data_IF_651218396371
#
_entry.id   IF_651218396371
#
_cell.length_a   1.000
_cell.length_b   1.000
_cell.length_c   1.000
_cell.angle_alpha   90.00
_cell.angle_beta   90.00
_cell.angle_gamma   90.00
#
_symmetry.space_group_name_H-M   'P 1'
#
loop_
_entity.id
_entity.type
_entity.pdbx_description
1 polymer ?
#
# COMPACT_ATOMS: atom_id res chain seq x y z
N UNK A 1 -15.63 -12.40 -11.26
CA UNK A 1 -14.59 -12.53 -10.35
C UNK A 1 -13.31 -11.97 -11.09
N UNK A 2 -12.33 -10.93 -10.22
CA UNK A 2 -11.25 -10.72 -10.78
C UNK A 2 -9.46 -11.59 -10.47
N UNK A 3 -10.04 -12.61 -9.69
CA UNK A 3 -8.99 -13.53 -9.21
C UNK A 3 -8.69 -14.68 -10.05
N UNK A 4 -7.68 -14.60 -10.79
CA UNK A 4 -7.52 -16.02 -11.70
C UNK A 4 -7.36 -17.36 -11.32
N UNK A 5 -7.49 -17.83 -9.88
CA UNK A 5 -7.28 -18.63 -9.29
C UNK A 5 -5.92 -19.08 -8.54
N UNK A 6 -5.21 -20.05 -8.17
CA UNK A 6 -4.57 -20.84 -7.68
C UNK A 6 -3.58 -21.48 -8.81
N UNK A 7 -2.10 -21.05 -8.75
CA UNK A 7 -1.26 -21.29 -9.88
C UNK A 7 -1.50 -20.57 -10.75
N UNK A 8 -2.09 -19.45 -11.19
CA UNK A 8 -2.09 -18.51 -12.03
C UNK A 8 -1.83 -17.37 -11.21
N UNK A 9 -0.84 -16.62 -12.87
CA UNK A 9 -0.37 -15.27 -12.43
C UNK A 9 -2.03 -14.23 -12.35
N UNK A 10 -1.44 -13.55 -11.21
CA UNK A 10 -1.69 -12.49 -10.87
C UNK A 10 -1.21 -11.25 -10.86
N UNK A 11 -2.45 -9.46 -11.32
CA UNK A 11 -1.46 -8.72 -11.68
C UNK A 11 -2.17 -7.76 -10.74
N UNK A 12 -1.09 -7.06 -10.29
CA UNK A 12 -1.98 -5.54 -9.23
C UNK A 12 -0.81 -4.23 -9.78
N UNK A 13 -2.12 -3.42 -10.36
CA UNK A 13 -1.62 -2.40 -10.91
C UNK A 13 -2.21 -0.98 -9.51
N UNK A 14 -0.97 -0.35 -8.52
CA UNK A 14 -1.27 0.51 -7.15
C UNK A 14 -0.90 1.42 -7.65
N UNK A 15 -1.59 2.12 -7.50
CA UNK A 15 -1.07 3.80 -7.63
C UNK A 15 -1.33 4.31 -5.83
N UNK A 16 -0.16 4.77 -5.00
CA UNK A 16 -0.35 4.54 -3.66
C UNK A 16 -0.30 6.25 -3.50
N UNK A 17 -0.38 6.86 -2.38
CA UNK A 17 -0.76 8.73 -1.77
C UNK A 17 0.43 8.77 -0.68
N UNK A 18 1.21 8.51 -0.38
CA UNK A 18 1.49 8.41 0.89
C UNK A 18 0.76 9.49 1.78
N UNK A 19 1.24 9.71 3.26
CA UNK A 19 0.42 10.08 4.03
C UNK A 19 0.88 11.79 3.86
N UNK A 20 0.37 12.59 4.42
CA UNK A 20 0.83 14.09 3.97
C UNK A 20 0.91 14.59 5.86
N UNK A 21 1.83 15.28 5.82
CA UNK A 21 2.52 16.02 7.07
C UNK A 21 1.98 17.81 7.30
N UNK A 22 1.73 18.08 8.30
CA UNK A 22 2.15 19.36 8.62
C UNK A 22 2.43 20.16 9.82
N UNK A 23 3.26 20.90 9.96
CA UNK A 23 4.00 21.30 11.32
C UNK A 23 4.41 19.79 12.26
N UNK A 24 4.91 18.92 11.73
CA UNK A 24 5.25 17.39 11.74
C UNK A 24 3.90 16.34 12.19
N UNK A 25 2.96 17.12 11.81
CA UNK A 25 1.57 16.50 12.12
C UNK A 25 0.97 15.68 11.37
N UNK A 26 0.48 14.60 11.71
CA UNK A 26 -0.51 14.31 10.13
C UNK A 26 -1.39 14.80 9.77
N UNK A 27 -1.44 15.33 8.60
CA UNK A 27 -2.29 16.20 8.00
C UNK A 27 -3.60 15.82 7.05
N UNK A 28 -2.76 14.73 6.26
CA UNK A 28 -4.02 13.73 5.70
C UNK A 28 -3.36 12.39 5.49
N UNK A 29 -4.01 11.56 5.63
CA UNK A 29 -4.15 10.01 5.23
C UNK A 29 -3.82 9.64 4.16
N UNK A 30 -2.82 8.56 4.63
CA UNK A 30 -2.31 7.83 2.43
C UNK A 30 -3.67 7.26 2.52
N UNK A 31 -3.16 7.14 0.81
CA UNK A 31 -4.36 6.97 -0.12
C UNK A 31 -3.88 5.55 -1.28
N UNK A 32 -4.80 4.55 -1.93
CA UNK A 32 -4.53 3.32 -2.31
C UNK A 32 -5.73 3.65 -3.51
N UNK A 33 -5.44 3.53 -4.95
CA UNK A 33 -6.35 2.90 -5.76
C UNK A 33 -5.40 1.90 -6.24
N UNK A 34 -6.53 0.83 -6.52
CA UNK A 34 -5.48 -0.44 -7.06
C UNK A 34 -6.69 -1.62 -8.09
N UNK A 35 -6.25 -2.06 -9.55
CA UNK A 35 -6.09 -2.56 -10.29
C UNK A 35 -5.75 -3.68 -10.08
N UNK A 36 -6.58 -5.01 -9.94
CA UNK A 36 -6.46 -6.62 -9.75
C UNK A 36 -6.74 -7.11 -11.56
N UNK A 37 -5.67 -7.57 -11.93
CA UNK A 37 -5.74 -8.18 -13.23
C UNK A 37 -6.21 -7.37 -13.98
N UNK A 38 -5.71 -6.13 -14.77
CA UNK A 38 -6.75 -5.14 -15.37
C UNK A 38 -8.20 -4.39 -14.88
N UNK A 39 -8.58 -4.81 -13.89
CA UNK A 39 -10.25 -4.63 -13.03
C UNK A 39 -10.10 -3.66 -12.13
N UNK A 40 -10.47 -2.47 -11.98
CA UNK A 40 -10.64 -1.38 -10.60
C UNK A 40 -11.16 -2.16 -9.85
N UNK A 41 -10.66 -2.06 -8.54
CA UNK A 41 -11.14 -3.10 -7.53
C UNK A 41 -11.36 -2.29 -6.26
N UNK A 42 -10.60 -0.90 -5.83
CA UNK A 42 -10.24 -0.15 -4.90
C UNK A 42 -10.15 1.04 -5.70
N UNK A 43 -10.65 2.28 -5.20
CA UNK A 43 -10.69 3.72 -5.63
C UNK A 43 -10.63 4.50 -4.45
N UNK A 44 -9.65 4.52 -4.38
CA UNK A 44 -9.22 6.23 -3.49
C UNK A 44 -9.61 5.38 -1.98
N UNK A 45 -9.07 4.47 -1.80
CA UNK A 45 -9.42 3.65 -0.03
C UNK A 45 -8.31 4.51 0.61
N UNK A 46 -8.80 5.05 1.72
CA UNK A 46 -8.14 6.01 2.81
C UNK A 46 -7.13 4.61 3.69
N UNK A 47 -6.25 4.45 3.75
CA UNK A 47 -5.59 3.27 4.79
C UNK A 47 -5.53 4.35 6.13
N UNK A 48 -5.86 3.73 7.48
CA UNK A 48 -6.44 3.78 8.12
C UNK A 48 -5.10 3.71 9.34
N UNK A 49 -4.46 2.90 10.00
CA UNK A 49 -3.29 2.74 10.19
C UNK A 49 -2.16 1.49 9.40
N UNK A 50 -1.13 1.26 10.15
CA UNK A 50 -0.20 0.30 9.75
C UNK A 50 -0.48 -0.91 9.92
N UNK A 51 -0.72 -2.03 9.77
CA UNK A 51 -1.43 -3.17 9.67
C UNK A 51 -0.31 -4.84 9.88
N UNK A 52 -0.45 -5.33 11.12
CA UNK A 52 1.05 -5.97 11.29
C UNK A 52 1.47 -5.69 13.25
N UNK A 53 2.41 -6.54 13.62
CA UNK A 53 2.97 -6.07 14.52
C UNK A 53 4.39 -5.64 14.52
N UNK A 54 5.18 -4.89 15.79
CA UNK A 54 6.04 -4.29 15.75
C UNK A 54 7.16 -4.75 14.57
N UNK A 55 6.89 -5.87 14.18
CA UNK A 55 8.30 -6.78 13.47
C UNK A 55 7.90 -6.46 11.90
N UNK A 56 6.83 -6.12 11.44
CA UNK A 56 6.10 -6.66 10.09
C UNK A 56 6.57 -5.46 9.15
N UNK A 57 7.35 -5.15 9.14
CA UNK A 57 8.62 -4.18 8.05
C UNK A 57 8.26 -2.93 7.92
N UNK A 58 7.30 -2.31 8.34
CA UNK A 58 6.57 -1.03 8.78
C UNK A 58 5.91 -1.35 10.72
N UNK A 59 6.44 -0.72 11.33
CA UNK A 59 6.09 -0.84 12.93
C UNK A 59 4.71 -0.68 13.09
N UNK A 60 4.11 -1.31 13.32
CA UNK A 60 2.29 -1.60 13.17
C UNK A 60 2.31 -1.47 14.58
N UNK A 61 3.05 -1.70 15.58
CA UNK A 61 2.77 -1.61 17.29
C UNK A 61 3.21 0.01 17.57
N UNK A 62 3.76 0.53 16.59
CA UNK A 62 3.62 2.25 16.93
C UNK A 62 2.64 2.93 16.99
N UNK A 63 2.09 3.01 18.36
CA UNK A 63 0.77 4.02 18.68
C UNK A 63 -0.64 2.97 18.09
N UNK A 64 -0.31 1.38 18.38
CA UNK A 64 -1.47 0.46 17.68
C UNK A 64 -1.48 0.63 16.18
N UNK A 65 -0.29 0.77 15.64
CA UNK A 65 -0.37 1.61 14.00
C UNK A 65 -0.75 3.01 13.42
N UNK A 66 -0.98 3.61 14.36
CA UNK A 66 -1.62 5.50 13.80
C UNK A 66 -0.38 6.29 13.95
N UNK A 67 0.83 5.59 14.68
CA UNK A 67 1.81 6.34 14.91
C UNK A 67 2.75 6.09 13.37
N UNK A 68 2.04 6.49 12.54
CA UNK A 68 2.89 6.91 11.01
C UNK A 68 3.49 8.62 11.08
N UNK A 69 4.73 8.26 10.33
CA UNK A 69 5.85 9.11 10.09
C UNK A 69 5.87 9.48 8.70
N UNK A 70 6.95 11.06 8.70
CA UNK A 70 7.01 11.27 7.44
C UNK A 70 8.08 10.70 6.69
N UNK A 71 8.68 9.64 7.09
CA UNK A 71 10.12 8.80 6.91
C UNK A 71 9.14 7.93 5.87
N UNK A 72 9.98 7.97 4.74
CA UNK A 72 10.24 6.75 3.56
C UNK A 72 9.72 5.43 3.67
N UNK A 73 9.04 4.32 3.78
CA UNK A 73 8.97 2.95 4.10
C UNK A 73 9.50 2.47 2.70
N UNK A 74 9.74 1.12 2.70
CA UNK A 74 10.20 -0.09 1.97
C UNK A 74 8.98 -0.59 1.38
N UNK A 75 8.78 -1.22 0.69
CA UNK A 75 8.15 -2.22 -0.11
C UNK A 75 8.05 -3.66 0.48
N UNK A 76 7.34 -3.86 1.37
CA UNK A 76 7.23 -5.65 1.97
C UNK A 76 6.38 -6.43 1.22
N UNK A 77 6.81 -7.91 0.71
CA UNK A 77 5.96 -8.92 0.49
C UNK A 77 5.90 -9.72 1.90
N UNK A 78 5.13 -9.92 2.21
CA UNK A 78 4.80 -10.85 3.33
C UNK A 78 5.11 -12.09 3.19
N UNK A 79 6.02 -13.01 4.00
CA UNK A 79 6.14 -13.86 4.27
C UNK A 79 4.96 -15.24 5.43
N UNK A 80 4.08 -15.44 5.22
CA UNK A 80 3.06 -16.29 5.71
C UNK A 80 3.30 -17.93 6.13
N UNK A 81 4.55 -18.06 5.52
CA UNK A 81 4.67 -19.86 5.28
C UNK A 81 3.90 -20.31 4.00
N UNK A 82 4.10 -19.91 2.98
CA UNK A 82 3.42 -20.29 1.66
C UNK A 82 4.16 -19.81 0.29
N UNK A 83 4.37 -20.97 -0.50
CA UNK A 83 5.09 -20.53 -1.56
C UNK A 83 4.56 -19.96 -2.71
N UNK A 84 4.79 -18.08 -2.55
CA UNK A 84 4.27 -17.68 -3.39
C UNK A 84 5.73 -16.83 -4.60
N UNK A 85 5.27 -17.08 -5.43
CA UNK A 85 6.56 -16.36 -6.72
C UNK A 85 5.80 -14.83 -7.26
N UNK A 86 6.90 -14.34 -7.09
CA UNK A 86 7.05 -12.66 -8.15
C UNK A 86 7.40 -12.80 -9.05
N UNK A 87 7.25 -11.71 -10.04
CA UNK A 87 7.85 -11.37 -11.46
C UNK A 87 7.52 -9.98 -11.54
N UNK A 88 7.96 -9.01 -12.34
CA UNK A 88 7.60 -8.05 -13.01
C UNK A 88 7.69 -7.04 -11.73
N UNK A 89 8.00 -6.58 -11.19
CA UNK A 89 8.20 -5.77 -9.94
C UNK A 89 8.97 -4.84 -10.16
N UNK A 90 8.41 -3.81 -10.12
CA UNK A 90 9.02 -2.13 -10.48
C UNK A 90 7.81 -1.33 -9.86
N UNK A 91 8.63 -0.28 -9.12
CA UNK A 91 7.84 1.29 -8.92
C UNK A 91 8.93 2.49 -9.65
N UNK A 92 7.80 3.73 -9.84
CA UNK A 92 7.83 4.70 -10.30
C UNK A 92 6.92 5.57 -9.56
N UNK A 93 8.02 6.55 -9.42
CA UNK A 93 7.63 7.84 -8.11
C UNK A 93 6.48 8.87 -8.83
N UNK A 94 5.43 9.20 -8.04
CA UNK A 94 4.40 10.07 -8.79
C UNK A 94 4.31 11.22 -8.10
N UNK A 95 4.35 12.27 -8.39
CA UNK A 95 4.09 13.61 -7.79
C UNK A 95 2.46 13.57 -7.83
N UNK A 96 1.94 13.35 -6.86
CA UNK A 96 0.34 13.46 -6.41
C UNK A 96 -0.09 14.30 -5.51
N UNK A 97 0.03 15.61 -6.08
CA UNK A 97 -0.38 16.86 -5.03
C UNK A 97 -1.87 16.63 -4.67
N UNK A 98 -2.76 16.24 -5.10
CA UNK A 98 -4.25 15.95 -4.85
C UNK A 98 -4.30 14.72 -4.10
N UNK A 99 -5.54 14.77 -3.25
CA UNK A 99 -5.88 13.69 -2.76
C UNK A 99 -6.58 12.47 -3.41
N UNK A 100 -6.15 12.35 -4.40
CA UNK A 100 -6.53 11.55 -5.49
C UNK A 100 -5.40 10.18 -6.39
N UNK A 101 -6.11 9.16 -6.41
CA UNK A 101 -5.14 8.45 -6.59
C UNK A 101 -5.82 7.62 -7.40
N UNK A 102 -6.68 7.91 -8.65
CA UNK A 102 -7.48 7.30 -9.41
C UNK A 102 -6.76 7.63 -10.94
N UNK A 103 -6.63 6.24 -11.38
CA UNK A 103 -6.26 6.33 -12.79
C UNK A 103 -6.68 5.43 -13.74
#
# INVERSE_FOLDING_TARGET
>A
HAYNGVGKWNSYDIVFRAARFKDGKLSEKALVSMYFNGKKVHTNVTINKVWGGPNSGLDGGNKGGTGITDVPGGLKLQCEGHDVRYRNTWVKELKLEKADTDF
#
